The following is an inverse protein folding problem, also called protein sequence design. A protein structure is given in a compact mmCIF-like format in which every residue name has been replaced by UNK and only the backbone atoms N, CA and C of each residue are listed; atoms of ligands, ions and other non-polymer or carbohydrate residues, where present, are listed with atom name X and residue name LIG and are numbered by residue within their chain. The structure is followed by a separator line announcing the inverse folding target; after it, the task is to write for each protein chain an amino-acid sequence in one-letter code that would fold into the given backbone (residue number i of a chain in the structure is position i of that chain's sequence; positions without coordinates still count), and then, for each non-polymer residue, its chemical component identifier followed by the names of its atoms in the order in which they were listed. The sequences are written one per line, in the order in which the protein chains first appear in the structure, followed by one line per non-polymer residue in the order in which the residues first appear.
data_IF_820115670005
#
_entry.id   IF_820115670005
#
_cell.length_a   1.000
_cell.length_b   1.000
_cell.length_c   1.000
_cell.angle_alpha   90.00
_cell.angle_beta   90.00
_cell.angle_gamma   90.00
#
_symmetry.space_group_name_H-M   'P 1'
#
loop_
_entity.id
_entity.type
_entity.pdbx_description
1 polymer ?
#
# COMPACT_ATOMS: atom_id res chain seq x y z
N UNK A 1 -9.83 31.02 5.28
CA UNK A 1 -10.00 29.53 5.96
C UNK A 1 -8.54 28.83 5.82
N UNK A 2 -7.77 28.59 4.70
CA UNK A 2 -6.38 27.78 4.83
C UNK A 2 -5.51 28.52 5.63
N UNK A 3 -5.55 30.07 5.79
CA UNK A 3 -4.53 30.33 7.01
C UNK A 3 -5.16 30.06 8.32
N UNK A 4 -6.46 29.58 8.69
CA UNK A 4 -6.91 29.43 10.11
C UNK A 4 -6.52 27.67 10.09
N UNK A 5 -6.84 26.87 9.21
CA UNK A 5 -6.69 25.69 8.78
C UNK A 5 -4.88 25.26 9.22
N UNK A 6 -4.05 25.81 8.33
CA UNK A 6 -2.43 26.32 8.64
C UNK A 6 -2.51 26.75 10.05
N UNK A 7 -2.68 27.52 10.62
CA UNK A 7 -2.67 27.70 12.13
C UNK A 7 -2.55 26.75 13.10
N UNK A 8 -4.14 25.97 12.95
CA UNK A 8 -4.59 25.14 13.85
C UNK A 8 -3.73 23.85 13.71
N UNK A 9 -3.44 23.68 12.58
CA UNK A 9 -2.52 22.26 12.27
C UNK A 9 -0.81 22.60 13.27
N UNK A 10 -0.50 23.71 13.06
CA UNK A 10 1.01 24.06 13.90
C UNK A 10 0.51 24.14 15.23
N UNK A 11 -0.63 24.72 15.67
CA UNK A 11 -1.09 24.85 16.87
C UNK A 11 -0.93 23.36 17.85
N UNK A 12 -0.98 22.04 16.81
CA UNK A 12 -1.13 20.81 17.59
C UNK A 12 -0.21 20.04 17.17
N UNK A 13 1.36 20.61 16.88
CA UNK A 13 2.51 19.90 16.34
C UNK A 13 3.04 18.72 17.27
N UNK A 14 3.40 19.52 19.11
CA UNK A 14 3.11 18.79 20.04
C UNK A 14 2.80 17.46 20.43
N UNK A 15 1.62 17.81 19.60
CA UNK A 15 0.79 16.44 19.85
C UNK A 15 0.65 15.64 19.08
N UNK A 16 0.55 15.72 17.35
CA UNK A 16 0.97 14.82 16.85
C UNK A 16 2.41 14.11 16.93
N UNK A 17 3.39 14.90 17.26
CA UNK A 17 4.04 14.58 17.48
C UNK A 17 4.77 13.39 18.53
N UNK A 18 3.89 13.89 19.64
CA UNK A 18 3.48 12.62 21.22
C UNK A 18 3.13 11.48 20.44
N UNK A 19 1.77 11.73 19.56
CA UNK A 19 0.74 10.18 19.33
C UNK A 19 1.97 9.28 17.87
N UNK A 20 2.74 10.21 17.27
CA UNK A 20 3.39 9.49 16.30
C UNK A 20 4.57 8.94 17.12
N UNK A 21 4.78 9.12 17.95
CA UNK A 21 6.36 8.97 18.92
C UNK A 21 5.12 7.55 19.88
N UNK A 22 4.28 7.61 20.54
CA UNK A 22 3.74 6.37 20.71
C UNK A 22 3.56 4.90 19.92
N UNK A 23 2.79 5.75 18.36
CA UNK A 23 2.96 5.05 17.72
C UNK A 23 3.74 4.09 17.05
N UNK A 24 4.90 4.85 17.35
CA UNK A 24 6.30 4.08 17.09
C UNK A 24 6.63 3.35 17.93
N UNK A 25 6.49 3.42 19.08
CA UNK A 25 6.85 2.66 20.02
C UNK A 25 5.59 1.52 20.62
N UNK A 26 4.88 1.11 19.89
CA UNK A 26 3.72 0.08 19.57
C UNK A 26 4.50 -0.53 18.52
N UNK A 27 4.81 -1.26 18.24
CA UNK A 27 5.27 -2.42 17.72
C UNK A 27 4.09 -3.05 16.80
N UNK A 28 3.74 -3.13 16.00
CA UNK A 28 2.87 -3.72 14.87
C UNK A 28 3.20 -3.94 13.54
N UNK A 29 4.15 -5.04 13.19
CA UNK A 29 3.94 -6.19 12.14
C UNK A 29 2.41 -6.48 11.55
N UNK A 30 2.71 -6.66 10.54
CA UNK A 30 1.32 -7.43 9.47
C UNK A 30 0.59 -8.68 10.29
N UNK A 31 -0.76 -8.26 10.86
CA UNK A 31 -1.55 -9.26 10.95
C UNK A 31 -0.94 -9.51 12.99
N UNK A 32 -0.35 -8.35 13.26
CA UNK A 32 0.26 -7.95 15.12
C UNK A 32 -0.67 -6.52 15.38
N UNK A 33 -1.48 -6.12 14.78
CA UNK A 33 -1.53 -4.82 14.59
C UNK A 33 -2.64 -4.27 15.86
N UNK A 34 -3.25 -5.46 16.73
CA UNK A 34 -4.78 -4.75 17.74
C UNK A 34 -3.94 -4.06 19.06
N UNK A 35 -2.56 -3.74 19.39
CA UNK A 35 -2.35 -2.29 20.48
C UNK A 35 -2.39 -1.07 19.78
N UNK A 36 -1.67 -1.20 18.46
CA UNK A 36 -1.44 0.07 17.53
C UNK A 36 -2.89 0.40 17.11
N UNK A 37 -3.93 -0.52 17.12
CA UNK A 37 -5.28 -0.13 16.96
C UNK A 37 -6.07 0.63 17.65
N UNK A 38 -5.69 0.05 19.31
CA UNK A 38 -6.44 0.22 20.11
C UNK A 38 -6.05 1.76 20.66
N UNK A 39 -4.61 2.22 20.29
CA UNK A 39 -3.58 3.47 20.78
C UNK A 39 -4.51 4.34 19.56
N UNK A 40 -4.24 4.04 18.20
CA UNK A 40 -5.20 5.22 17.83
C UNK A 40 -7.25 5.37 17.75
N UNK A 41 -7.85 3.97 18.44
CA UNK A 41 -9.12 4.52 18.99
C UNK A 41 -9.07 5.22 19.98
N UNK A 42 -7.79 4.95 20.74
CA UNK A 42 -8.33 6.32 21.77
C UNK A 42 -8.03 7.77 21.18
N UNK A 43 -6.90 7.95 20.73
CA UNK A 43 -6.78 9.18 19.78
C UNK A 43 -8.11 9.64 18.95
N UNK A 44 -8.74 9.42 18.08
CA UNK A 44 -9.31 9.38 17.17
C UNK A 44 -10.65 9.79 18.23
N UNK A 45 -11.47 9.20 19.19
CA UNK A 45 -12.18 9.19 20.57
C UNK A 45 -11.39 10.69 21.23
N UNK A 46 -10.24 10.78 21.37
CA UNK A 46 -9.82 11.96 22.59
C UNK A 46 -10.05 13.17 21.57
N UNK A 47 -9.99 12.94 20.13
CA UNK A 47 -9.71 14.19 18.91
C UNK A 47 -11.66 14.40 18.68
N UNK A 48 -12.47 14.00 19.03
CA UNK A 48 -13.71 14.23 18.96
C UNK A 48 -14.67 13.33 17.68
N UNK A 49 -14.03 12.69 16.99
CA UNK A 49 -14.55 11.91 16.03
C UNK A 49 -15.93 11.18 16.20
N UNK A 50 -17.22 11.63 15.13
CA UNK A 50 -18.79 11.41 15.36
C UNK A 50 -18.80 9.72 15.97
N UNK A 51 -18.01 8.81 14.78
CA UNK A 51 -17.71 7.69 15.09
C UNK A 51 -16.50 6.53 14.68
N UNK A 52 -16.47 5.96 16.26
CA UNK A 52 -14.84 5.12 15.97
C UNK A 52 -15.52 3.92 15.87
N UNK A 53 -14.88 3.05 14.94
CA UNK A 53 -15.47 1.62 14.95
C UNK A 53 -13.81 0.70 14.46
N UNK A 54 -13.88 -0.66 14.28
CA UNK A 54 -12.86 -1.43 14.48
C UNK A 54 -13.89 -2.35 13.65
N UNK A 55 -13.34 -2.69 12.24
CA UNK A 55 -14.12 -3.96 11.55
C UNK A 55 -13.66 -5.20 11.96
N UNK A 56 -14.46 -6.27 11.51
CA UNK A 56 -14.27 -7.33 11.88
C UNK A 56 -12.75 -7.88 11.06
N UNK A 57 -11.84 -7.66 10.25
CA UNK A 57 -10.39 -7.33 9.65
C UNK A 57 -9.54 -7.33 10.40
N UNK A 58 -9.96 -6.14 11.22
CA UNK A 58 -9.22 -5.27 12.23
C UNK A 58 -8.70 -3.65 11.93
N UNK A 59 -9.19 -3.27 10.64
CA UNK A 59 -9.26 -2.07 10.31
C UNK A 59 -9.87 -1.11 11.43
N UNK A 60 -9.16 0.12 11.88
CA UNK A 60 -9.79 1.39 12.09
C UNK A 60 -10.88 1.87 11.62
N UNK A 61 -11.83 2.90 11.11
CA UNK A 61 -12.91 3.81 10.69
C UNK A 61 -13.04 4.62 11.65
N UNK A 62 -12.80 5.64 11.22
CA UNK A 62 -13.05 7.19 12.30
C UNK A 62 -13.70 7.71 11.52
N UNK A 63 -15.18 8.55 11.57
CA UNK A 63 -16.20 9.76 11.02
C UNK A 63 -16.08 10.50 11.04
N UNK A 64 -16.00 11.79 10.59
CA UNK A 64 -16.25 13.08 10.61
C UNK A 64 -17.37 13.32 9.99
N UNK A 65 -18.65 14.21 10.26
CA UNK A 65 -19.66 14.57 9.46
C UNK A 65 -20.93 13.50 9.11
N UNK A 66 -21.80 13.84 8.37
CA UNK A 66 -22.69 13.50 7.96
C UNK A 66 -23.07 13.67 6.44
N UNK A 67 -22.49 14.38 5.54
CA UNK A 67 -22.91 14.62 4.50
C UNK A 67 -22.74 13.69 3.40
N UNK A 68 -23.65 14.37 2.33
CA UNK A 68 -23.55 13.09 1.36
C UNK A 68 -22.27 13.07 0.30
N UNK A 69 -21.18 13.96 0.43
CA UNK A 69 -19.69 13.52 -0.09
C UNK A 69 -19.20 12.92 0.84
N UNK A 70 -18.62 11.42 0.01
CA UNK A 70 -17.78 10.63 1.12
C UNK A 70 -16.52 10.73 0.40
N UNK A 71 -15.34 11.45 1.69
CA UNK A 71 -14.23 11.01 0.69
C UNK A 71 -13.79 10.33 2.47
N UNK A 72 -13.06 9.72 1.74
CA UNK A 72 -10.93 8.92 2.68
C UNK A 72 -9.91 9.42 2.82
N UNK A 73 -9.52 8.99 3.97
CA UNK A 73 -8.01 9.32 3.37
C UNK A 73 -7.17 7.75 4.38
N UNK A 74 -6.31 7.33 3.47
CA UNK A 74 -6.26 6.03 4.38
C UNK A 74 -4.64 5.85 4.63
N UNK A 75 -4.52 5.37 5.92
CA UNK A 75 -2.74 5.16 5.97
C UNK A 75 -2.40 3.75 7.18
N UNK A 76 -1.72 3.13 6.55
CA UNK A 76 -1.84 1.30 6.89
C UNK A 76 -1.27 1.81 8.64
N UNK A 77 -1.44 0.91 9.43
CA UNK A 77 -0.95 0.97 10.50
C UNK A 77 0.37 -0.04 10.99
N UNK A 78 0.34 -1.16 9.83
CA UNK A 78 1.32 -2.43 9.94
C UNK A 78 2.83 -1.81 9.69
N UNK A 79 4.01 -2.54 10.06
CA UNK A 79 5.06 -1.87 9.16
C UNK A 79 6.11 -3.69 9.21
N UNK A 80 6.78 -3.10 8.36
CA UNK A 80 7.93 -4.45 8.36
C UNK A 80 8.75 -4.78 9.52
N UNK A 81 9.25 -5.54 9.59
CA UNK A 81 10.16 -5.76 10.97
C UNK A 81 11.72 -4.81 10.84
N UNK A 82 11.90 -4.88 12.00
CA UNK A 82 13.36 -4.12 11.90
C UNK A 82 14.68 -4.81 10.52
N UNK A 83 14.54 -5.63 10.85
CA UNK A 83 15.46 -6.61 10.40
C UNK A 83 16.93 -7.02 11.24
N UNK A 84 18.26 -6.44 10.79
CA UNK A 84 19.26 -6.50 11.73
C UNK A 84 19.47 -5.22 12.62
N UNK A 85 19.22 -5.86 13.62
CA UNK A 85 19.01 -4.05 14.25
C UNK A 85 20.26 -3.83 14.78
N UNK A 86 21.46 -4.38 14.79
CA UNK A 86 23.14 -3.93 14.35
C UNK A 86 23.05 -2.74 13.11
N UNK A 87 22.19 -2.56 12.02
CA UNK A 87 22.01 -1.07 11.52
C UNK A 87 21.58 -0.27 11.91
N UNK A 88 20.97 -0.28 12.82
CA UNK A 88 20.43 0.81 13.64
C UNK A 88 21.51 1.73 14.47
N UNK A 89 21.41 2.98 14.02
CA UNK A 89 21.98 3.54 15.11
C UNK A 89 21.18 4.16 16.36
N UNK A 90 20.10 3.90 16.32
CA UNK A 90 19.22 4.53 17.59
C UNK A 90 18.56 3.08 17.82
N UNK A 91 17.52 3.00 19.09
CA UNK A 91 16.60 1.99 19.52
C UNK A 91 15.17 2.47 17.76
N UNK A 92 15.10 1.56 17.08
CA UNK A 92 14.06 1.93 15.81
C UNK A 92 12.33 1.62 16.76
N UNK A 93 12.27 1.55 18.04
CA UNK A 93 11.16 1.81 18.85
C UNK A 93 10.70 3.37 19.59
N UNK A 94 12.21 3.91 19.64
CA UNK A 94 12.24 5.02 20.84
C UNK A 94 11.29 6.09 20.20
N UNK A 95 10.86 6.41 18.94
CA UNK A 95 10.51 7.70 18.21
C UNK A 95 11.73 8.96 18.66
N UNK A 96 12.63 8.74 18.78
CA UNK A 96 13.48 9.84 18.72
C UNK A 96 13.87 11.00 18.33
N UNK A 97 13.54 11.78 18.77
CA UNK A 97 13.61 13.82 17.91
C UNK A 97 15.27 13.92 17.85
N UNK A 98 15.41 14.92 16.92
CA UNK A 98 16.57 15.27 16.65
C UNK A 98 17.06 16.35 15.82
N UNK A 99 17.08 17.58 15.66
CA UNK A 99 16.65 18.29 14.53
C UNK A 99 15.86 18.87 13.44
N UNK A 100 14.86 18.56 14.66
CA UNK A 100 13.49 18.40 13.93
C UNK A 100 13.02 17.48 12.74
N UNK A 101 13.49 16.43 13.45
CA UNK A 101 13.82 15.35 12.27
C UNK A 101 13.24 14.01 13.80
N UNK A 102 12.12 12.74 13.52
CA UNK A 102 11.93 11.76 14.34
C UNK A 102 12.69 10.34 13.58
N UNK A 103 13.23 9.59 14.27
CA UNK A 103 13.68 8.67 13.63
C UNK A 103 12.94 7.55 14.62
N UNK A 104 12.74 6.26 13.32
CA UNK A 104 12.28 5.09 13.97
C UNK A 104 11.30 4.45 13.20
N UNK A 105 11.13 2.89 12.86
CA UNK A 105 10.18 1.90 12.37
C UNK A 105 9.06 2.53 12.51
N UNK A 106 8.16 2.93 11.02
CA UNK A 106 6.88 3.68 10.96
C UNK A 106 7.15 4.86 10.74
N UNK A 107 8.16 5.45 11.10
CA UNK A 107 7.95 7.07 10.97
C UNK A 107 7.25 7.35 9.88
N UNK A 108 8.51 6.96 8.58
CA UNK A 108 7.89 7.35 7.13
C UNK A 108 6.88 6.52 6.33
N UNK A 109 7.04 5.24 6.83
CA UNK A 109 6.02 4.29 6.80
C UNK A 109 5.21 3.54 7.06
N UNK A 110 3.89 3.78 7.48
CA UNK A 110 3.64 5.00 7.20
C UNK A 110 2.74 5.54 9.12
N UNK A 111 2.90 6.10 9.81
CA UNK A 111 2.81 5.99 10.88
C UNK A 111 2.96 7.42 11.56
N UNK A 112 3.78 8.53 10.53
CA UNK A 112 3.81 9.67 10.63
C UNK A 112 2.68 10.46 9.60
N UNK A 113 2.26 9.63 8.95
CA UNK A 113 0.75 9.54 7.86
C UNK A 113 -0.54 9.41 8.72
N UNK A 114 -0.27 8.50 9.19
CA UNK A 114 -1.14 7.83 10.33
C UNK A 114 -1.76 8.75 11.28
N UNK A 115 -0.43 9.69 11.93
CA UNK A 115 -1.29 10.57 12.87
C UNK A 115 -1.47 12.13 11.86
N UNK A 116 -1.30 12.52 10.97
CA UNK A 116 -1.36 13.58 10.36
C UNK A 116 -2.90 13.36 10.02
N UNK A 117 -3.30 11.90 9.53
CA UNK A 117 -5.14 11.58 9.27
C UNK A 117 -5.29 12.25 10.04
N UNK A 118 -5.50 11.61 11.55
CA UNK A 118 -6.32 11.80 12.32
C UNK A 118 -6.20 13.40 13.22
N UNK A 119 -5.49 13.88 12.90
CA UNK A 119 -5.61 15.10 13.35
C UNK A 119 -5.76 16.05 12.36
N UNK A 120 -5.93 15.77 11.17
CA UNK A 120 -6.20 16.32 9.76
C UNK A 120 -8.18 16.45 10.43
N UNK A 121 -8.59 15.31 11.08
CA UNK A 121 -9.91 15.06 11.03
C UNK A 121 -10.43 15.60 12.29
N UNK A 122 -9.15 15.58 13.47
CA UNK A 122 -9.32 16.74 14.48
C UNK A 122 -9.45 18.69 13.79
N UNK A 123 -8.68 18.89 13.37
CA UNK A 123 -8.86 20.23 12.57
C UNK A 123 -10.18 20.45 11.86
N UNK A 124 -10.71 19.45 11.11
CA UNK A 124 -12.27 19.51 10.54
C UNK A 124 -13.17 19.80 11.74
N UNK A 125 -13.08 18.64 12.58
CA UNK A 125 -14.13 19.61 13.76
C UNK A 125 -13.99 20.20 14.80
N UNK A 126 -12.92 21.01 14.91
CA UNK A 126 -12.83 21.76 15.62
C UNK A 126 -12.85 23.01 15.15
N UNK A 127 -12.80 23.53 13.90
CA UNK A 127 -13.10 24.56 12.87
C UNK A 127 -14.41 24.40 12.07
N UNK A 128 -15.01 23.54 12.15
CA UNK A 128 -16.13 23.47 11.90
C UNK A 128 -16.64 22.98 10.58
N UNK A 129 -15.49 22.39 9.77
CA UNK A 129 -15.34 21.86 8.73
C UNK A 129 -16.14 21.12 7.61
N UNK A 130 -16.72 20.29 8.47
CA UNK A 130 -17.48 18.94 8.23
C UNK A 130 -18.39 19.30 6.51
N UNK A 131 -19.25 20.50 6.73
CA UNK A 131 -20.44 20.70 5.59
C UNK A 131 -20.93 19.73 5.05
N UNK A 132 -20.49 19.72 3.58
CA UNK A 132 -21.28 18.65 2.91
C UNK A 132 -20.28 17.26 2.33
N UNK A 133 -19.43 17.21 3.51
CA UNK A 133 -18.58 15.86 3.52
C UNK A 133 -18.91 14.57 4.25
N UNK A 134 -19.11 13.89 4.30
CA UNK A 134 -18.56 12.82 5.24
C UNK A 134 -17.00 12.25 5.36
N UNK A 135 -16.33 12.50 6.00
CA UNK A 135 -14.75 12.28 5.91
C UNK A 135 -14.82 11.15 7.11
N UNK A 136 -13.97 10.05 6.23
CA UNK A 136 -13.55 8.61 6.34
C UNK A 136 -11.99 8.73 6.98
N UNK A 137 -11.20 8.85 8.23
CA UNK A 137 -9.79 8.27 8.21
C UNK A 137 -9.84 6.74 8.69
N UNK A 138 -9.43 6.19 7.66
CA UNK A 138 -8.98 4.69 7.89
C UNK A 138 -7.60 4.17 8.46
N UNK A 139 -7.67 3.49 9.28
CA UNK A 139 -5.93 2.97 9.67
C UNK A 139 -6.09 1.11 9.62
N UNK A 140 -5.55 1.26 8.09
CA UNK A 140 -5.59 -0.14 7.46
C UNK A 140 -4.56 -1.08 8.48
N UNK A 141 -4.94 -2.46 7.77
CA UNK A 141 -4.30 -3.18 8.37
C UNK A 141 -3.47 -4.34 7.28
N UNK A 142 -1.97 -4.74 7.25
CA UNK A 142 -2.04 -5.75 6.40
C UNK A 142 -1.30 -5.17 5.06
N UNK A 143 -1.07 -4.22 5.13
CA UNK A 143 -0.78 -3.65 3.83
C UNK A 143 0.43 -4.39 3.27
N UNK A 144 1.50 -4.04 3.92
CA UNK A 144 2.83 -4.53 3.77
C UNK A 144 3.06 -5.87 3.65
N UNK A 145 2.28 -6.99 3.77
CA UNK A 145 2.19 -8.11 3.03
C UNK A 145 1.54 -8.45 1.76
N UNK A 146 0.21 -7.86 2.00
CA UNK A 146 -0.90 -7.75 1.08
C UNK A 146 -1.69 -6.39 0.59
N UNK A 147 -0.95 -5.54 -0.31
CA UNK A 147 -1.41 -4.47 -0.87
C UNK A 147 -3.01 -4.30 -1.16
N UNK A 148 -3.64 -3.83 -0.67
CA UNK A 148 -4.90 -3.40 -1.05
C UNK A 148 -5.70 -4.47 -0.32
N UNK A 149 -5.33 -5.61 0.23
CA UNK A 149 -6.07 -6.49 1.22
C UNK A 149 -7.76 -6.39 1.72
N UNK A 150 -6.70 -5.00 2.82
CA UNK A 150 -7.80 -4.25 3.92
C UNK A 150 -9.01 -3.45 2.91
N UNK A 151 -8.58 -2.83 2.16
CA UNK A 151 -9.14 -1.89 0.81
C UNK A 151 -10.55 -2.91 0.26
N UNK A 152 -10.31 -3.98 -0.11
CA UNK A 152 -10.65 -5.15 -0.77
C UNK A 152 -12.26 -5.51 0.38
N UNK A 153 -11.59 -5.75 1.31
CA UNK A 153 -12.44 -5.99 2.53
C UNK A 153 -13.74 -4.66 3.32
N UNK A 154 -12.69 -3.61 3.21
CA UNK A 154 -13.75 -2.45 3.54
C UNK A 154 -14.63 -2.46 2.18
N UNK A 155 -14.25 -2.37 0.89
CA UNK A 155 -15.27 -1.95 0.24
C UNK A 155 -16.57 -3.15 -0.39
N UNK A 156 -15.89 -4.32 0.06
CA UNK A 156 -16.59 -5.67 -0.39
C UNK A 156 -17.49 -6.02 0.49
N UNK A 157 -17.07 -6.03 1.56
CA UNK A 157 -17.93 -6.15 3.03
C UNK A 157 -18.43 -5.75 3.87
N UNK A 158 -17.63 -4.13 4.25
CA UNK A 158 -17.76 -3.28 4.99
C UNK A 158 -18.61 -2.46 4.53
N UNK A 159 -18.79 -2.67 3.01
CA UNK A 159 -19.73 -1.68 2.68
C UNK A 159 -19.41 -0.12 2.45
N UNK A 160 -18.16 0.18 2.56
CA UNK A 160 -18.00 2.04 2.17
C UNK A 160 -17.88 2.14 1.46
N UNK A 161 -18.66 2.90 0.52
CA UNK A 161 -18.41 3.87 -0.94
C UNK A 161 -17.56 5.22 -0.62
N UNK A 162 -16.61 5.12 -0.84
CA UNK A 162 -16.06 6.55 -1.11
C UNK A 162 -15.82 7.11 -2.48
N UNK A 163 -16.50 8.12 -2.60
CA UNK A 163 -16.36 8.84 -3.73
C UNK A 163 -14.95 9.13 -4.55
N UNK A 164 -13.90 9.33 -3.49
CA UNK A 164 -12.76 10.04 -3.74
C UNK A 164 -11.61 9.46 -2.43
N UNK A 165 -10.42 8.77 -2.24
CA UNK A 165 -9.58 8.35 -1.46
C UNK A 165 -8.40 8.87 -1.63
N UNK A 166 -7.99 9.71 -0.63
CA UNK A 166 -6.39 9.82 -0.40
C UNK A 166 -5.50 8.62 0.02
N UNK A 167 -4.48 8.28 -0.30
CA UNK A 167 -3.57 7.31 0.06
C UNK A 167 -2.51 8.38 0.78
N UNK A 168 -2.13 8.11 1.65
CA UNK A 168 -1.83 8.95 2.73
C UNK A 168 -0.04 8.40 2.86
N UNK A 169 0.43 7.49 2.00
CA UNK A 169 2.01 6.85 1.85
C UNK A 169 2.35 7.91 1.80
N UNK A 170 4.23 7.87 2.09
CA UNK A 170 5.13 8.74 2.03
C UNK A 170 5.27 9.61 0.44
N UNK A 171 5.22 11.13 -0.08
CA UNK A 171 5.03 11.52 -1.26
C UNK A 171 6.16 12.67 -1.01
N UNK A 172 6.70 12.89 0.23
CA UNK A 172 7.47 14.43 0.39
C UNK A 172 6.87 15.08 -0.01
N UNK A 173 5.25 15.53 0.35
CA UNK A 173 4.37 16.21 0.32
C UNK A 173 3.85 16.55 -0.90
N UNK A 174 4.25 15.83 -1.34
CA UNK A 174 4.08 16.11 -3.09
C UNK A 174 2.52 15.21 -3.42
N UNK A 175 1.67 15.30 -4.51
CA UNK A 175 0.57 15.32 -4.92
C UNK A 175 0.85 13.86 -6.16
N UNK A 176 0.52 12.51 -5.49
CA UNK A 176 0.98 11.69 -6.40
C UNK A 176 -0.25 11.07 -7.17
N UNK A 177 -0.16 10.40 -8.39
CA UNK A 177 -1.34 10.04 -8.90
C UNK A 177 -1.17 8.67 -9.56
N UNK A 178 -0.06 8.06 -9.07
CA UNK A 178 -0.88 6.58 -9.80
C UNK A 178 1.06 5.92 -8.89
N UNK A 179 0.98 4.46 -9.62
CA UNK A 179 2.21 3.14 -9.65
C UNK A 179 1.76 2.48 -10.11
N UNK A 180 2.72 1.41 -10.68
CA UNK A 180 3.03 0.23 -11.23
C UNK A 180 2.33 -0.54 -10.16
N UNK A 181 1.92 -1.77 -10.82
CA UNK A 181 1.21 -2.98 -10.08
C UNK A 181 2.36 -4.04 -9.82
N UNK A 182 2.01 -4.83 -9.13
CA UNK A 182 2.86 -6.03 -8.74
C UNK A 182 2.16 -7.69 -8.32
N UNK A 183 3.14 -8.29 -9.13
CA UNK A 183 2.25 -9.95 -9.15
C UNK A 183 3.77 -10.85 -8.21
N UNK A 184 3.02 -11.89 -7.26
CA UNK A 184 3.59 -12.75 -7.39
C UNK A 184 3.60 -14.31 -7.76
N UNK A 185 4.04 -14.73 -8.28
CA UNK A 185 4.70 -15.50 -9.33
C UNK A 185 5.34 -17.09 -8.84
N UNK A 186 4.66 -17.76 -8.84
CA UNK A 186 5.63 -19.32 -8.63
C UNK A 186 5.79 -19.78 -9.95
N UNK A 187 6.87 -20.50 -10.49
CA UNK A 187 6.78 -21.42 -11.66
C UNK A 187 7.57 -22.65 -10.52
N UNK A 188 7.38 -23.76 -11.32
CA UNK A 188 7.51 -25.26 -10.30
C UNK A 188 7.85 -26.40 -11.95
N UNK A 189 8.85 -26.76 -11.59
CA UNK A 189 9.49 -27.48 -12.80
C UNK A 189 9.46 -29.08 -11.71
N UNK A 190 8.74 -30.41 -12.13
CA UNK A 190 8.76 -31.71 -12.04
C UNK A 190 9.88 -32.25 -12.25
N UNK A 191 10.50 -33.34 -11.66
CA UNK A 191 11.62 -34.15 -11.70
C UNK A 191 11.17 -35.58 -11.20
N UNK A 192 11.90 -36.62 -11.29
CA UNK A 192 11.87 -37.99 -10.79
C UNK A 192 13.43 -38.01 -10.00
N UNK A 193 13.22 -38.31 -8.73
CA UNK A 193 14.25 -38.47 -8.46
C UNK A 193 14.74 -39.95 -7.93
N UNK A 194 16.01 -39.98 -7.74
CA UNK A 194 17.38 -41.24 -7.53
C UNK A 194 18.53 -40.53 -7.11
N UNK A 195 19.20 -42.13 -6.97
CA UNK A 195 20.84 -41.90 -6.82
C UNK A 195 21.53 -41.32 -7.43
N UNK A 196 22.38 -40.33 -6.87
CA UNK A 196 23.03 -39.12 -7.62
C UNK A 196 24.25 -39.98 -8.06
N UNK A 197 24.89 -41.04 -8.05
CA UNK A 197 25.67 -41.91 -8.75
C UNK A 197 24.52 -42.87 -9.84
N UNK A 198 24.16 -42.68 -10.26
CA UNK A 198 23.34 -43.02 -11.13
C UNK A 198 22.10 -42.13 -11.84
N UNK A 199 22.64 -41.04 -12.39
CA UNK A 199 21.13 -39.77 -12.61
C UNK A 199 20.54 -39.93 -13.83
N UNK A 200 20.79 -41.08 -15.11
CA UNK A 200 20.46 -41.57 -15.86
C UNK A 200 18.85 -42.06 -15.73
N UNK A 201 19.10 -42.43 -14.15
CA UNK A 201 17.81 -43.51 -13.58
C UNK A 201 16.66 -42.15 -13.28
N UNK A 202 16.68 -40.84 -13.14
CA UNK A 202 15.92 -40.02 -12.93
C UNK A 202 15.71 -38.43 -13.52
N UNK A 203 15.02 -37.77 -13.22
CA UNK A 203 14.76 -36.83 -14.48
C UNK A 203 15.06 -35.45 -13.06
N UNK A 204 15.80 -34.67 -13.30
CA UNK A 204 16.55 -33.85 -12.60
C UNK A 204 15.60 -32.30 -12.84
N UNK A 205 15.12 -31.49 -11.81
CA UNK A 205 13.82 -30.83 -11.78
C UNK A 205 14.89 -29.75 -12.21
N UNK A 206 15.82 -29.79 -11.57
CA UNK A 206 16.62 -28.26 -11.74
C UNK A 206 17.32 -28.11 -12.78
N UNK A 207 17.37 -28.98 -13.88
CA UNK A 207 18.13 -28.86 -15.12
C UNK A 207 17.02 -28.13 -16.12
N UNK A 208 15.49 -29.34 -15.53
CA UNK A 208 14.50 -28.46 -16.12
C UNK A 208 14.52 -26.70 -16.01
N UNK A 209 14.52 -26.63 -14.44
CA UNK A 209 14.51 -24.91 -13.97
C UNK A 209 15.84 -23.81 -14.66
N UNK A 210 16.85 -24.87 -14.70
CA UNK A 210 17.90 -23.83 -15.39
C UNK A 210 17.80 -23.31 -16.70
N UNK A 211 17.28 -23.41 -17.52
CA UNK A 211 16.91 -22.75 -19.04
C UNK A 211 15.59 -21.57 -18.83
N UNK A 212 14.35 -21.88 -17.52
CA UNK A 212 13.86 -21.14 -17.47
C UNK A 212 14.23 -19.73 -16.54
N UNK A 213 15.23 -19.98 -15.75
CA UNK A 213 16.05 -18.82 -14.86
C UNK A 213 16.45 -17.98 -16.26
N UNK A 214 17.63 -18.42 -17.38
CA UNK A 214 17.75 -17.76 -18.32
C UNK A 214 16.60 -17.22 -19.12
N UNK A 215 15.62 -17.70 -19.46
CA UNK A 215 14.34 -16.82 -19.96
C UNK A 215 13.69 -16.02 -19.12
N UNK A 216 13.44 -15.79 -17.83
CA UNK A 216 13.02 -14.98 -17.22
C UNK A 216 14.30 -14.03 -17.05
N UNK A 217 15.16 -14.14 -17.32
CA UNK A 217 16.31 -12.74 -17.47
C UNK A 217 16.25 -12.05 -18.62
N UNK A 218 16.05 -12.39 -20.01
CA UNK A 218 15.66 -12.17 -20.93
C UNK A 218 14.10 -11.35 -21.06
N UNK A 219 13.60 -11.97 -20.58
CA UNK A 219 11.99 -11.45 -20.68
C UNK A 219 11.90 -9.80 -19.88
N UNK A 220 13.08 -10.02 -18.54
CA UNK A 220 12.86 -8.47 -18.08
C UNK A 220 13.66 -7.52 -19.26
N UNK A 221 14.45 -7.93 -19.90
CA UNK A 221 15.23 -7.20 -20.73
C UNK A 221 14.19 -6.53 -21.87
N UNK A 222 13.10 -7.55 -22.21
CA UNK A 222 11.97 -6.94 -23.17
C UNK A 222 10.79 -6.35 -22.93
N UNK A 223 10.45 -6.35 -21.33
CA UNK A 223 9.25 -5.80 -20.89
C UNK A 223 9.18 -4.71 -21.77
N UNK A 224 7.74 -3.53 -21.60
CA UNK A 224 7.59 -3.11 -22.18
C UNK A 224 6.95 -1.50 -21.14
N UNK A 225 6.55 -0.73 -21.13
CA UNK A 225 6.02 0.64 -20.55
C UNK A 225 5.80 1.69 -21.13
N UNK A 226 5.43 2.67 -19.94
CA UNK A 226 4.53 4.30 -20.34
C UNK A 226 5.83 4.87 -19.80
N UNK A 227 5.89 6.25 -20.14
CA UNK A 227 6.78 7.37 -19.65
C UNK A 227 6.70 7.91 -18.43
N UNK A 228 5.59 7.73 -17.51
CA UNK A 228 5.41 8.03 -16.57
C UNK A 228 5.43 7.07 -15.56
N UNK A 229 4.74 5.73 -15.38
CA UNK A 229 4.92 4.89 -14.41
C UNK A 229 6.27 3.94 -14.43
N UNK A 230 6.86 4.37 -16.20
CA UNK A 230 8.01 3.21 -16.81
C UNK A 230 7.75 1.90 -16.85
N UNK A 231 8.64 1.18 -17.50
CA UNK A 231 8.40 -0.50 -17.88
C UNK A 231 8.03 -1.36 -16.69
N UNK A 232 7.45 -2.33 -16.66
CA UNK A 232 7.57 -3.67 -16.09
C UNK A 232 8.84 -4.24 -15.91
N UNK A 233 8.68 -5.17 -15.07
CA UNK A 233 10.12 -5.63 -14.58
C UNK A 233 9.88 -7.09 -14.25
N UNK A 234 10.59 -7.84 -13.84
CA UNK A 234 10.16 -9.90 -12.87
C UNK A 234 11.72 -9.70 -13.17
N UNK A 235 11.59 -9.80 -11.78
CA UNK A 235 12.99 -10.63 -10.69
C UNK A 235 12.75 -11.57 -10.12
N UNK A 236 13.79 -13.05 -10.06
CA UNK A 236 13.56 -14.24 -8.87
C UNK A 236 13.92 -13.60 -8.16
N UNK A 237 13.33 -13.98 -7.15
CA UNK A 237 13.49 -13.78 -5.31
C UNK A 237 14.04 -14.60 -4.67
N UNK A 238 13.53 -15.87 -5.35
CA UNK A 238 13.83 -17.14 -4.49
C UNK A 238 14.13 -18.00 -5.63
N UNK A 239 15.17 -19.18 -5.25
CA UNK A 239 15.21 -20.36 -5.86
C UNK A 239 15.31 -21.49 -4.72
N UNK A 240 14.80 -22.57 -5.10
CA UNK A 240 14.50 -23.74 -4.16
C UNK A 240 14.56 -24.87 -5.11
N UNK A 241 15.11 -26.02 -3.99
CA UNK A 241 14.89 -27.43 -4.27
C UNK A 241 14.65 -28.48 -3.61
N UNK A 242 14.02 -29.42 -4.27
CA UNK A 242 13.95 -30.85 -2.94
C UNK A 242 14.21 -31.94 -3.73
N UNK A 243 15.07 -32.92 -2.91
CA UNK A 243 15.34 -33.93 -3.03
C UNK A 243 15.30 -34.89 -1.57
N UNK A 244 15.22 -36.31 -2.07
CA UNK A 244 15.33 -37.29 -0.82
C UNK A 244 16.54 -36.69 0.40
N UNK A 245 17.74 -36.78 -0.32
CA UNK A 245 18.90 -36.68 -0.12
C UNK A 245 19.58 -35.84 -0.60
N UNK A 246 21.21 -34.68 -0.34
CA UNK A 246 21.90 -34.49 -0.88
C UNK A 246 22.42 -35.50 -2.02
N UNK A 247 22.68 -36.24 -1.84
CA UNK A 247 23.24 -37.55 -2.62
C UNK A 247 22.34 -37.92 -3.82
N UNK A 248 20.95 -37.37 -3.79
CA UNK A 248 19.53 -38.08 -4.94
C UNK A 248 19.77 -36.62 -5.91
N UNK A 249 19.19 -37.24 -7.18
CA UNK A 249 18.60 -36.27 -7.85
C UNK A 249 16.87 -35.70 -7.61
N UNK A 250 17.35 -34.00 -8.01
CA UNK A 250 16.21 -33.27 -7.38
C UNK A 250 15.18 -33.43 -7.81
N UNK A 251 13.83 -33.35 -7.36
CA UNK A 251 12.54 -34.19 -8.21
C UNK A 251 11.35 -32.81 -7.81
N UNK A 252 11.84 -31.84 -7.37
CA UNK A 252 11.36 -30.60 -7.62
C UNK A 252 12.01 -29.10 -7.74
N UNK A 253 11.96 -28.57 -8.44
CA UNK A 253 12.82 -27.16 -8.27
C UNK A 253 12.02 -25.74 -8.42
N UNK A 254 11.50 -25.14 -7.95
CA UNK A 254 10.53 -23.68 -7.94
C UNK A 254 10.98 -22.11 -7.76
N UNK A 255 11.41 -21.53 -8.50
CA UNK A 255 11.08 -20.11 -8.47
C UNK A 255 9.89 -19.87 -7.96
N UNK A 256 10.39 -17.95 -7.09
CA UNK A 256 9.39 -17.09 -6.81
C UNK A 256 10.00 -15.77 -7.75
N UNK A 257 8.54 -15.60 -8.08
CA UNK A 257 9.01 -13.96 -9.53
C UNK A 257 8.23 -13.07 -8.79
N UNK A 258 8.88 -11.95 -8.28
CA UNK A 258 8.26 -10.69 -8.61
C UNK A 258 8.10 -9.74 -9.77
N UNK A 259 7.08 -9.91 -10.21
CA UNK A 259 6.07 -9.30 -11.62
C UNK A 259 6.22 -7.60 -11.14
N UNK A 260 6.81 -6.66 -12.30
CA UNK A 260 6.00 -5.13 -11.88
C UNK A 260 5.32 -5.24 -13.34
N UNK A 261 4.24 -5.14 -12.82
CA UNK A 261 3.31 -4.35 -13.89
C UNK A 261 3.44 -3.38 -14.56
N UNK A 262 3.70 -3.21 -15.97
CA UNK A 262 3.43 -1.37 -16.85
C UNK A 262 1.54 -1.47 -16.90
N UNK A 263 1.32 -0.16 -17.26
CA UNK A 263 0.19 0.25 -17.07
C UNK A 263 -1.29 -0.73 -18.03
N UNK A 264 -0.40 -1.36 -19.11
CA UNK A 264 -1.21 -2.07 -19.94
C UNK A 264 -1.35 -3.56 -19.60
N UNK A 265 -0.48 -4.21 -18.69
CA UNK A 265 -0.60 -5.33 -18.09
C UNK A 265 -1.69 -5.64 -17.35
N UNK A 266 -1.91 -7.16 -17.72
CA UNK A 266 -3.07 -7.54 -16.47
C UNK A 266 -2.36 -8.34 -16.36
N UNK A 267 -3.66 -9.77 -15.18
CA UNK A 267 -2.94 -11.09 -14.66
C UNK A 267 -3.11 -11.86 -15.74
N UNK A 268 -4.14 -11.71 -16.67
CA UNK A 268 -3.71 -12.77 -17.91
C UNK A 268 -2.79 -12.87 -18.99
N UNK A 269 -2.54 -11.40 -19.04
CA UNK A 269 -1.05 -11.18 -20.13
C UNK A 269 0.45 -11.45 -19.35
N UNK A 270 0.02 -11.50 -17.88
CA UNK A 270 1.79 -11.83 -17.33
C UNK A 270 2.09 -12.82 -17.23
N UNK A 271 0.77 -13.33 -16.33
CA UNK A 271 0.97 -15.21 -17.01
C UNK A 271 1.44 -15.67 -17.68
N UNK A 272 0.36 -15.79 -19.03
CA UNK A 272 1.04 -16.02 -20.38
C UNK A 272 2.22 -15.79 -21.10
N UNK A 273 3.04 -14.30 -21.03
CA UNK A 273 4.00 -14.42 -21.21
C UNK A 273 4.93 -14.94 -20.41
N UNK A 274 4.63 -15.61 -19.05
CA UNK A 274 5.58 -16.70 -18.86
C UNK A 274 5.39 -18.08 -19.02
N UNK A 275 4.28 -18.37 -19.15
CA UNK A 275 3.85 -20.07 -20.13
C UNK A 275 4.17 -20.00 -21.35
N UNK A 276 4.12 -18.82 -22.01
CA UNK A 276 4.95 -18.91 -23.62
C UNK A 276 6.17 -18.62 -23.85
N UNK A 277 7.32 -18.84 -22.55
CA UNK A 277 8.74 -18.82 -22.72
C UNK A 277 8.90 -20.47 -23.24
N UNK A 278 9.93 -20.74 -24.17
CA UNK A 278 10.01 -22.08 -25.01
C UNK A 278 10.31 -23.07 -24.08
N UNK A 279 11.48 -22.72 -22.95
CA UNK A 279 12.01 -23.50 -21.56
C UNK A 279 11.04 -23.94 -20.33
N UNK A 280 9.66 -22.83 -20.53
CA UNK A 280 8.82 -23.45 -19.43
C UNK A 280 8.06 -24.54 -20.24
N UNK A 281 7.34 -24.12 -21.67
CA UNK A 281 6.59 -25.32 -22.03
C UNK A 281 7.72 -26.46 -22.36
N UNK A 282 8.94 -26.63 -22.39
CA UNK A 282 9.72 -27.40 -22.19
C UNK A 282 9.39 -28.46 -21.50
N UNK A 283 9.89 -27.75 -20.14
CA UNK A 283 10.27 -28.47 -18.59
C UNK A 283 8.80 -28.78 -18.63
N UNK A 284 7.10 -28.62 -18.89
CA UNK A 284 6.37 -28.98 -18.57
C UNK A 284 5.54 -28.46 -17.35
N UNK A 285 6.17 -26.56 -17.24
CA UNK A 285 6.26 -25.90 -15.60
C UNK A 285 5.54 -25.24 -15.72
N UNK A 286 5.04 -25.60 -13.76
CA UNK A 286 3.18 -24.87 -13.59
C UNK A 286 3.64 -23.48 -13.35
N UNK A 287 2.66 -22.87 -13.90
CA UNK A 287 3.16 -21.38 -13.40
C UNK A 287 1.79 -21.21 -12.67
N UNK A 288 2.33 -20.63 -11.15
CA UNK A 288 0.94 -20.14 -10.51
C UNK A 288 1.01 -18.74 -10.18
N UNK A 289 0.27 -17.98 -10.01
CA UNK A 289 0.22 -16.21 -8.94
C UNK A 289 0.13 -17.17 -7.74
N UNK A 290 0.23 -16.64 -6.19
CA UNK A 290 0.22 -16.94 -5.35
C UNK A 290 -0.62 -16.17 -4.66
N UNK A 291 -1.66 -16.85 -3.84
CA UNK A 291 -2.28 -16.19 -2.50
C UNK A 291 -2.18 -16.30 -1.22
N UNK A 292 -2.70 -14.88 -0.54
CA UNK A 292 -2.39 -14.18 0.34
C UNK A 292 -3.41 -14.76 1.82
N UNK A 293 -3.35 -15.64 2.56
CA UNK A 293 -4.35 -15.80 3.76
C UNK A 293 -3.61 -16.01 5.25
N UNK A 294 -2.98 -15.39 5.20
CA UNK A 294 -2.77 -15.10 6.61
C UNK A 294 -3.84 -14.55 7.44
N UNK A 295 -4.54 -15.29 8.79
CA UNK A 295 -5.34 -14.27 9.19
C UNK A 295 -4.65 -12.64 10.07
N UNK A 296 -5.87 -12.27 10.05
CA UNK A 296 -5.43 -11.00 10.44
C UNK A 296 -5.29 -11.20 12.03
N UNK A 297 -5.02 -10.06 13.04
CA UNK A 297 -5.03 -9.61 14.00
C UNK A 297 -6.49 -9.92 14.80
N UNK A 298 -7.15 -10.15 14.37
CA UNK A 298 -8.56 -10.70 14.62
C UNK A 298 -9.09 -11.81 14.51
N UNK A 299 -8.03 -12.51 13.99
CA UNK A 299 -8.35 -14.11 13.43
C UNK A 299 -8.91 -14.28 12.54
N UNK A 300 -9.36 -13.28 11.45
CA UNK A 300 -10.33 -13.38 10.28
C UNK A 300 -9.43 -13.42 9.11
N UNK A 301 -9.68 -14.39 8.31
CA UNK A 301 -8.96 -15.02 7.11
C UNK A 301 -9.53 -14.23 5.77
N UNK A 302 -9.14 -13.41 5.12
CA UNK A 302 -9.52 -13.14 3.80
C UNK A 302 -8.73 -13.13 2.40
N UNK A 303 -8.98 -14.30 1.71
CA UNK A 303 -7.52 -14.87 1.07
C UNK A 303 -7.84 -13.88 -0.26
N UNK A 304 -6.82 -13.29 -0.46
CA UNK A 304 -6.45 -12.60 -1.67
C UNK A 304 -5.31 -13.09 -2.46
N UNK A 305 -5.77 -13.50 -3.35
CA UNK A 305 -5.04 -13.07 -4.84
C UNK A 305 -3.46 -12.35 -4.90
N UNK A 306 -2.76 -12.73 -4.76
CA UNK A 306 -1.12 -11.59 -4.68
C UNK A 306 -1.24 -10.90 -6.10
N UNK A 307 -2.48 -10.15 -6.58
CA UNK A 307 -2.21 -9.36 -8.02
C UNK A 307 -2.32 -8.11 -7.61
N UNK A 308 -1.90 -7.11 -7.90
CA UNK A 308 -2.31 -5.79 -7.80
C UNK A 308 -1.82 -4.88 -8.42
N UNK A 309 -2.83 -4.66 -9.25
CA UNK A 309 -2.74 -4.18 -10.50
C UNK A 309 -2.56 -2.46 -10.71
N UNK A 310 -2.00 -2.65 -11.36
CA UNK A 310 -1.48 -0.78 -11.67
C UNK A 310 -2.43 -0.14 -11.84
N UNK A 311 -2.36 1.22 -11.26
CA UNK A 311 -3.36 2.42 -11.31
C UNK A 311 -2.75 4.08 -12.04
N UNK A 312 -3.32 4.42 -12.76
CA UNK A 312 -3.26 5.74 -12.89
C UNK A 312 -4.27 6.79 -13.21
N UNK A 313 -4.25 7.77 -12.59
CA UNK A 313 -5.29 8.92 -12.35
C UNK A 313 -5.07 9.54 -13.78
N UNK A 314 -5.61 10.22 -14.91
CA UNK A 314 -5.30 11.14 -15.79
C UNK A 314 -4.86 12.46 -14.95
N UNK A 315 -3.82 13.00 -16.07
CA UNK A 315 -3.05 14.42 -15.43
C UNK A 315 -4.23 15.20 -15.19
N UNK A 316 -5.45 15.74 -16.24
CA UNK A 316 -6.30 16.58 -16.25
C UNK A 316 -7.96 15.94 -15.23
N UNK A 317 -7.54 15.08 -14.44
CA UNK A 317 -8.48 14.93 -13.75
C UNK A 317 -9.04 15.64 -12.59
N UNK A 318 -10.17 15.75 -11.92
CA UNK A 318 -10.66 16.97 -10.87
C UNK A 318 -10.06 16.59 -9.84
N UNK A 319 -10.33 15.21 -9.17
CA UNK A 319 -9.68 14.75 -8.31
C UNK A 319 -8.19 15.72 -7.88
N UNK A 320 -7.09 15.28 -8.46
CA UNK A 320 -5.86 15.56 -8.97
C UNK A 320 -5.61 17.11 -8.72
N UNK A 321 -6.64 17.82 -9.67
CA UNK A 321 -6.53 19.33 -9.86
C UNK A 321 -6.86 19.78 -8.36
N UNK A 322 -7.83 19.28 -7.71
CA UNK A 322 -8.17 19.63 -6.39
C UNK A 322 -7.45 19.33 -5.44
N UNK A 323 -6.24 18.21 -5.34
CA UNK A 323 -5.36 17.84 -4.54
C UNK A 323 -4.12 18.82 -4.72
N UNK A 324 -3.77 19.18 -6.35
CA UNK A 324 -2.77 20.52 -6.33
C UNK A 324 -3.19 21.90 -6.06
N UNK A 325 -4.45 22.07 -6.43
CA UNK A 325 -5.38 23.54 -5.77
C UNK A 325 -5.41 23.80 -3.67
N UNK A 326 -5.60 22.46 -3.24
CA UNK A 326 -5.47 22.42 -1.54
C UNK A 326 -3.96 22.90 -1.67
N UNK A 327 -3.02 22.30 -2.26
CA UNK A 327 -1.63 22.50 -1.66
C UNK A 327 -1.41 23.91 -2.10
N UNK A 328 -1.35 24.12 -3.10
CA UNK A 328 -0.87 25.81 -3.44
C UNK A 328 -1.53 26.84 -2.71
N UNK A 329 -3.05 26.84 -2.03
CA UNK A 329 -3.60 27.67 -1.40
C UNK A 329 -3.00 27.46 0.42
N UNK A 330 -2.54 26.57 0.35
CA UNK A 330 -2.01 26.15 2.05
C UNK A 330 -0.28 26.62 2.05
N UNK A 331 -0.06 26.78 1.03
CA UNK A 331 1.79 26.59 0.89
C UNK A 331 2.34 27.95 0.32
N UNK A 332 1.39 28.02 -1.02
CA UNK A 332 1.88 29.30 -1.88
C UNK A 332 2.45 29.07 -3.24
N UNK A 333 3.15 27.65 -3.28
CA UNK A 333 3.70 27.54 -4.71
C UNK A 333 2.93 25.75 -4.69
N UNK A 334 2.73 25.78 -5.88
CA UNK A 334 2.62 24.45 -6.93
C UNK A 334 3.35 22.54 -6.30
N UNK A 335 2.35 21.78 -5.77
CA UNK A 335 3.20 21.00 -5.46
C UNK A 335 3.61 19.92 -6.54
N UNK A 336 4.97 19.13 -6.04
CA UNK A 336 5.11 18.54 -6.88
C UNK A 336 4.32 17.01 -7.39
N UNK A 337 4.10 16.80 -8.58
CA UNK A 337 3.10 15.37 -9.18
C UNK A 337 4.07 14.45 -9.59
N UNK A 338 4.06 13.93 -8.81
CA UNK A 338 5.15 12.10 -8.66
C UNK A 338 3.99 11.04 -8.84
N UNK A 339 4.74 9.46 -8.59
CA UNK A 339 4.31 8.82 -8.78
C UNK A 339 5.08 7.51 -7.57
N UNK A 340 4.85 6.62 -6.66
CA UNK A 340 5.55 5.88 -6.14
C UNK A 340 6.44 4.91 -6.94
N UNK A 341 7.51 4.35 -6.68
CA UNK A 341 8.00 3.23 -7.34
C UNK A 341 7.75 2.28 -6.55
N UNK A 342 6.66 1.79 -5.51
CA UNK A 342 6.06 0.53 -5.04
C UNK A 342 4.62 0.53 -5.10
N UNK A 343 3.35 -0.24 -4.92
CA UNK A 343 2.65 -0.69 -4.62
C UNK A 343 2.13 -0.52 -3.69
N UNK A 344 0.61 0.24 -3.78
CA UNK A 344 -0.15 0.56 -2.10
C UNK A 344 -1.50 0.73 -2.43
N UNK A 345 -2.18 0.74 -0.86
CA UNK A 345 -3.29 0.30 -0.96
C UNK A 345 -4.24 0.90 -2.46
N UNK A 346 -3.87 1.70 -3.17
CA UNK A 346 -4.30 2.28 -4.10
C UNK A 346 -4.70 1.41 -5.19
N UNK A 347 -4.26 0.24 -4.94
CA UNK A 347 -4.60 -1.26 -6.24
C UNK A 347 -5.94 -1.81 -5.94
N UNK A 348 -6.17 -1.44 -4.87
CA UNK A 348 -7.78 -2.15 -4.48
C UNK A 348 -8.49 -0.70 -4.92
N UNK A 349 -8.38 0.07 -4.12
CA UNK A 349 -9.13 1.70 -4.44
C UNK A 349 -9.52 1.90 -6.07
N UNK A 350 -8.26 2.10 -6.16
CA UNK A 350 -8.70 2.50 -7.60
C UNK A 350 -8.01 1.50 -9.04
N UNK A 351 -7.41 0.76 -8.76
CA UNK A 351 -6.92 -0.34 -9.17
C UNK A 351 -8.16 -2.02 -9.68
N UNK A 352 -8.81 -2.24 -9.17
CA UNK A 352 -9.60 -2.98 -9.01
C UNK A 352 -11.14 -2.63 -8.68
N UNK A 353 -11.23 -1.37 -8.06
CA UNK A 353 -12.64 -0.85 -7.84
C UNK A 353 -13.13 0.43 -8.53
N UNK A 354 -11.88 1.14 -9.45
CA UNK A 354 -12.35 2.55 -10.07
C UNK A 354 -12.35 3.34 -9.31
N UNK A 355 -12.36 3.36 -8.42
CA UNK A 355 -12.69 4.66 -7.25
C UNK A 355 -11.40 5.50 -7.34
N UNK A 356 -11.50 6.49 -8.06
CA UNK A 356 -10.35 7.80 -7.70
C UNK A 356 -9.98 7.80 -6.68
N UNK A 357 -8.60 7.64 -6.88
CA UNK A 357 -7.70 7.98 -5.78
C UNK A 357 -6.78 8.76 -6.07
N UNK A 358 -5.59 9.45 -5.26
CA UNK A 358 -4.32 10.29 -5.35
C UNK A 358 -3.76 10.19 -4.08
N UNK A 359 -1.96 10.12 -4.61
CA UNK A 359 -1.67 10.38 -3.02
C UNK A 359 -0.97 11.44 -2.47
N UNK A 360 -1.03 11.72 -1.27
CA UNK A 360 -0.63 12.55 -0.55
C UNK A 360 0.01 12.31 0.96
N UNK A 361 1.08 12.22 1.29
CA UNK A 361 1.94 11.99 2.50
C UNK A 361 3.15 12.72 3.10
N UNK A 362 3.05 12.50 4.40
CA UNK A 362 4.26 13.62 5.02
C UNK A 362 5.72 11.92 4.99
N UNK A 363 6.85 12.83 4.87
CA UNK A 363 7.82 12.01 4.88
C UNK A 363 8.25 11.68 3.71
N UNK A 364 9.36 11.13 3.32
CA UNK A 364 9.95 10.75 1.93
C UNK A 364 10.08 9.13 2.01
N UNK A 365 9.43 8.87 0.70
CA UNK A 365 9.62 7.01 0.31
C UNK A 365 11.17 6.50 0.12
N UNK A 366 11.95 7.54 0.09
CA UNK A 366 13.51 6.57 0.02
C UNK A 366 13.86 6.41 1.33
N UNK A 367 13.50 6.22 2.81
CA UNK A 367 13.44 6.08 3.96
C UNK A 367 12.90 4.88 4.25
N UNK A 368 11.64 4.28 3.52
CA UNK A 368 10.91 3.29 3.77
C UNK A 368 11.85 1.87 3.21
N UNK A 369 11.79 0.88 4.71
CA UNK A 369 11.99 0.09 5.10
C UNK A 369 13.53 0.06 5.41
N UNK A 370 14.38 1.43 5.76
CA UNK A 370 15.46 1.35 5.84
C UNK A 370 15.44 1.49 7.53
N UNK A 371 16.66 0.90 7.87
CA UNK A 371 17.79 1.09 9.39
C UNK A 371 17.32 2.84 9.85
N UNK A 372 18.00 3.35 8.74
CA UNK A 372 17.25 5.20 8.95
C UNK A 372 16.20 5.64 8.51
N UNK A 373 15.32 4.66 8.98
CA UNK A 373 14.01 5.70 8.67
C UNK A 373 13.57 6.73 9.66
N UNK A 374 13.00 8.14 8.85
CA UNK A 374 13.03 9.16 9.69
C UNK A 374 11.72 9.90 8.38
N UNK A 375 11.64 11.17 9.41
CA UNK A 375 10.13 12.29 9.21
C UNK A 375 10.64 13.62 9.96
N UNK A 376 10.54 14.37 8.72
CA UNK A 376 10.64 15.69 9.47
C UNK A 376 9.09 15.94 10.26
N UNK A 377 9.60 16.40 11.25
CA UNK A 377 8.64 16.99 12.43
C UNK A 377 7.25 17.90 11.72
N UNK A 378 8.42 18.51 10.65
CA UNK A 378 7.27 20.44 9.92
C UNK A 378 6.75 19.42 8.97
N UNK A 379 6.61 18.64 8.32
CA UNK A 379 5.64 17.56 7.60
C UNK A 379 4.74 16.82 8.03
N UNK A 380 4.46 16.47 9.28
CA UNK A 380 3.25 16.32 10.47
C UNK A 380 2.07 17.28 10.10
N UNK A 381 2.50 18.64 10.89
CA UNK A 381 1.44 19.90 10.44
C UNK A 381 0.94 19.99 9.33
N UNK A 382 1.99 19.98 8.27
CA UNK A 382 1.86 20.72 7.26
C UNK A 382 0.71 19.54 6.54
N UNK A 383 0.80 17.98 6.37
CA UNK A 383 0.20 17.46 6.04
C UNK A 383 -1.01 17.40 6.81
N UNK A 384 -0.98 17.46 8.05
CA UNK A 384 -2.51 17.85 8.97
C UNK A 384 -3.42 18.26 8.46
N UNK A 385 -2.69 19.43 7.75
CA UNK A 385 -3.29 21.10 7.38
C UNK A 385 -3.94 20.59 5.99
N UNK A 386 -3.23 20.10 4.86
CA UNK A 386 -3.61 19.49 3.97
C UNK A 386 -4.70 18.48 4.05
N UNK A 387 -4.99 17.56 4.92
CA UNK A 387 -5.71 16.71 5.13
C UNK A 387 -6.95 16.97 5.47
N UNK A 388 -6.96 18.42 6.34
CA UNK A 388 -8.46 18.97 7.04
C UNK A 388 -8.71 20.19 6.06
N UNK A 389 -8.30 20.57 4.79
CA UNK A 389 -8.50 21.31 3.61
C UNK A 389 -8.72 20.46 2.48
N UNK A 390 -8.91 19.40 2.23
CA UNK A 390 -8.66 18.73 1.13
C UNK A 390 -10.39 18.23 0.98
N UNK A 391 -10.80 17.87 1.81
CA UNK A 391 -12.32 17.20 1.78
C UNK A 391 -13.68 18.81 1.40
N UNK A 392 -13.58 20.09 1.78
CA UNK A 392 -14.26 20.46 1.81
C UNK A 392 -13.71 22.10 0.37
N UNK A 393 -12.38 21.59 0.14
CA UNK A 393 -11.94 21.72 -1.31
C UNK A 393 -12.56 20.83 -2.30
N UNK A 394 -12.67 19.40 -2.42
CA UNK A 394 -13.08 18.58 -2.99
C UNK A 394 -14.61 18.64 -3.38
N UNK A 395 -15.31 19.03 -1.90
CA UNK A 395 -17.13 19.36 -2.09
C UNK A 395 -17.51 20.56 -2.96
N UNK A 396 -16.71 21.16 -2.68
CA UNK A 396 -16.66 22.57 -3.48
C UNK A 396 -16.41 22.91 -4.58
N UNK A 397 -15.36 22.08 -5.11
CA UNK A 397 -14.54 21.80 -6.69
C UNK A 397 -15.43 21.28 -7.83
N UNK A 398 -15.68 19.99 -7.27
CA UNK A 398 -16.45 18.82 -7.66
C UNK A 398 -18.07 18.21 -7.28
N UNK A 399 -18.98 18.92 -8.57
CA UNK A 399 -20.20 18.71 -8.40
C UNK A 399 -20.20 17.45 -8.06
N UNK A 400 -21.76 16.98 -7.18
CA UNK A 400 -22.40 15.76 -7.02
C UNK A 400 -22.44 15.18 -8.02
N UNK A 401 -21.66 13.75 -8.02
CA UNK A 401 -22.51 12.95 -9.22
C UNK A 401 -24.04 12.20 -9.20
N UNK A 402 -25.01 12.49 -10.15
CA UNK A 402 -26.01 11.56 -9.91
C UNK A 402 -25.59 10.37 -9.51
N UNK A 403 -26.23 9.57 -8.72
CA UNK A 403 -26.36 8.39 -8.14
C UNK A 403 -26.03 7.58 -9.46
N UNK A 404 -25.36 7.11 -9.71
CA UNK A 404 -24.97 5.79 -10.88
C UNK A 404 -24.44 4.80 -9.69
N UNK A 405 -26.05 3.55 -9.76
CA UNK A 405 -25.49 2.49 -9.26
C UNK A 405 -24.47 2.09 -9.74
N UNK A 406 -22.76 2.11 -9.32
CA UNK A 406 -22.07 1.63 -10.36
C UNK A 406 -22.21 -0.14 -10.13
N UNK A 407 -22.81 -0.65 -11.22
CA UNK A 407 -22.58 -2.33 -11.37
C UNK A 407 -21.06 -3.07 -10.76
N UNK A 408 -21.07 -3.46 -10.22
CA UNK A 408 -19.51 -4.28 -9.71
C UNK A 408 -19.01 -4.57 -10.99
N UNK A 409 -17.94 -4.16 -10.74
CA UNK A 409 -17.04 -4.82 -12.03
C UNK A 409 -17.42 -6.19 -12.15
N UNK A 410 -17.12 -7.01 -13.64
CA UNK A 410 -17.45 -8.72 -13.58
C UNK A 410 -16.96 -9.28 -12.46
N UNK A 411 -17.75 -10.09 -11.27
CA UNK A 411 -17.20 -11.10 -10.47
C UNK A 411 -16.53 -11.82 -10.97
N UNK A 412 -15.50 -12.05 -10.37
CA UNK A 412 -14.24 -12.58 -10.58
C UNK A 412 -15.14 -13.95 -10.34
N UNK A 413 -14.66 -15.26 -11.10
CA UNK A 413 -14.84 -16.18 -11.60
C UNK A 413 -14.80 -17.07 -9.70
N UNK A 414 -15.53 -17.48 -9.19
CA UNK A 414 -15.65 -18.39 -8.00
C UNK A 414 -15.10 -19.55 -8.14
N UNK A 415 -14.03 -20.23 -8.44
CA UNK A 415 -13.18 -21.70 -8.33
C UNK A 415 -12.71 -21.64 -7.05
#
# INVERSE_FOLDING_TARGET
MFERILAQALGHERDLVRFLRDLIATKSLSAQEGDVIRRVEAEMNACGYDEVRIDPMGNILGRIGDGPRVVALDAHVDTVDVGNPANWTTDPFAGGERDGVIYGRGACDMKGALASIVYGGRIVKELGLESDCTLWVVGSVQEEDCDGLCWQYILNEDGLKPEAVVIAEPTNLGVYRGHRGRMEIEVRTRGVSCHGSAPERGVNAVYKMAPIVADIERLNERLGGESFLGKGTVTIAEIRSTSPSLCAVADSATIHLDRRLAATDTLESAVSEIEALPSVQAAGAEVAVLDYAVPSWRGLTYPTRKYYPTWLLPEDHPLLQVGMATYERLFGDPPEVGRWVFSTNGVAVMGMHGIPCIGFGPGSEVFAHMATEQIPVEHLAKAAAWYAAFPGAYSAAIPALPFVERTAAPGWPSG
#
